data_IF_842805363397
#
_entry.id   IF_842805363397
#
_cell.length_a   1.000
_cell.length_b   1.000
_cell.length_c   1.000
_cell.angle_alpha   90.00
_cell.angle_beta   90.00
_cell.angle_gamma   90.00
#
_symmetry.space_group_name_H-M   'P 1'
#
loop_
_entity.id
_entity.type
_entity.pdbx_description
1 polymer ?
#
# COMPACT_ATOMS: atom_id res chain seq x y z
N UNK A 1 -10.25 19.37 16.20
CA UNK A 1 -10.09 19.24 15.39
C UNK A 1 -9.36 17.88 14.71
N UNK A 2 -9.73 17.70 14.13
CA UNK A 2 -9.02 16.29 13.39
C UNK A 2 -8.16 16.55 12.83
N UNK A 3 -7.08 17.17 12.99
CA UNK A 3 -6.15 17.24 11.81
C UNK A 3 -5.71 16.18 10.79
N UNK A 4 -6.25 14.93 12.59
CA UNK A 4 -5.43 14.02 12.17
C UNK A 4 -5.54 13.21 10.28
N UNK A 5 -6.30 13.44 10.00
CA UNK A 5 -6.23 12.91 8.81
C UNK A 5 -5.85 13.93 7.92
N UNK A 6 -5.20 15.04 7.73
CA UNK A 6 -4.58 15.51 7.04
C UNK A 6 -3.16 15.28 6.91
N UNK A 7 -2.50 14.70 8.04
CA UNK A 7 -1.21 14.26 8.64
C UNK A 7 -1.07 12.82 7.72
N UNK A 8 -1.60 11.55 8.18
CA UNK A 8 -1.86 11.07 6.94
C UNK A 8 -1.48 10.74 5.73
N UNK A 9 -2.20 12.18 5.09
CA UNK A 9 -2.45 12.34 3.40
C UNK A 9 -1.15 12.92 3.16
N UNK A 10 -0.35 13.75 4.31
CA UNK A 10 1.00 14.79 3.72
C UNK A 10 2.07 13.99 3.33
N UNK A 11 2.76 12.80 3.91
CA UNK A 11 3.59 12.19 3.67
C UNK A 11 3.43 11.04 3.15
N UNK A 12 4.42 10.11 2.51
CA UNK A 12 4.67 9.08 1.97
C UNK A 12 5.32 8.70 1.51
N UNK A 13 5.40 7.01 1.21
CA UNK A 13 6.98 6.71 0.03
C UNK A 13 5.97 6.81 -1.58
N UNK A 14 6.75 7.05 -2.49
CA UNK A 14 7.00 6.88 -3.61
C UNK A 14 7.53 5.72 -4.63
N UNK A 15 7.13 4.79 -5.04
CA UNK A 15 7.29 3.77 -5.87
C UNK A 15 6.82 4.34 -7.60
N UNK A 16 7.45 3.43 -8.38
CA UNK A 16 6.80 3.45 -9.93
C UNK A 16 6.43 2.09 -9.87
N UNK A 17 5.48 2.07 -10.76
CA UNK A 17 4.91 0.92 -11.06
C UNK A 17 5.37 0.76 -12.69
N UNK A 18 6.00 -0.63 -12.76
CA UNK A 18 6.35 -1.03 -14.21
C UNK A 18 5.66 -2.01 -14.68
N UNK A 19 5.67 -2.73 -15.87
CA UNK A 19 5.22 -4.00 -16.40
C UNK A 19 5.74 -5.18 -16.05
N UNK A 20 4.49 -6.08 -14.92
CA UNK A 20 5.10 -7.10 -14.32
C UNK A 20 5.95 -8.15 -15.16
N UNK A 21 4.96 -8.02 -16.49
CA UNK A 21 5.67 -9.09 -17.75
C UNK A 21 5.74 -8.69 -19.00
N UNK A 22 6.38 -8.85 -20.04
CA UNK A 22 6.13 -9.14 -20.94
C UNK A 22 4.88 -9.19 -21.90
N UNK A 23 3.87 -7.94 -22.29
CA UNK A 23 2.82 -8.71 -22.41
C UNK A 23 1.65 -8.38 -21.51
N UNK A 24 2.23 -8.74 -20.51
CA UNK A 24 1.07 -8.20 -19.30
C UNK A 24 -0.11 -7.22 -19.09
N UNK A 25 -1.18 -7.11 -18.90
CA UNK A 25 -1.51 -5.98 -17.95
C UNK A 25 -1.74 -5.85 -16.91
N UNK A 26 -0.75 -6.43 -16.13
CA UNK A 26 -0.41 -6.88 -14.81
C UNK A 26 0.70 -5.21 -14.70
N UNK A 27 0.85 -4.75 -13.16
CA UNK A 27 1.60 -3.39 -12.67
C UNK A 27 2.19 -4.16 -11.49
N UNK A 28 3.50 -3.86 -11.08
CA UNK A 28 3.52 -4.11 -10.30
C UNK A 28 5.13 -2.99 -9.54
N UNK A 29 4.93 -3.28 -8.18
CA UNK A 29 6.24 -1.78 -7.87
C UNK A 29 6.67 -2.54 -6.66
N UNK A 30 7.58 -1.94 -5.94
CA UNK A 30 8.25 -2.14 -4.84
C UNK A 30 7.67 -1.88 -3.58
N UNK A 31 7.47 -2.55 -2.68
CA UNK A 31 7.11 -1.75 -1.59
C UNK A 31 7.85 -1.42 -0.95
N UNK A 32 7.97 -0.07 -0.50
CA UNK A 32 9.28 0.64 0.28
C UNK A 32 9.24 0.13 1.25
N UNK A 33 11.02 0.44 1.54
CA UNK A 33 11.40 -0.66 3.17
C UNK A 33 11.09 -0.08 4.10
N UNK A 34 10.76 1.21 4.23
CA UNK A 34 10.22 1.81 5.62
C UNK A 34 9.41 1.24 5.77
N UNK A 35 8.06 1.04 5.16
CA UNK A 35 7.17 0.72 5.62
C UNK A 35 7.00 -1.30 5.44
N UNK A 36 7.75 -2.12 4.81
CA UNK A 36 7.77 -3.30 5.09
C UNK A 36 8.54 -3.18 6.79
N UNK A 37 9.37 -2.40 6.88
CA UNK A 37 10.43 -2.93 8.41
C UNK A 37 9.03 -2.54 9.33
N UNK A 38 8.47 -1.36 9.08
CA UNK A 38 7.04 -0.84 10.21
C UNK A 38 6.49 -2.13 10.21
N UNK A 39 5.93 -2.83 9.40
CA UNK A 39 4.87 -3.59 9.35
C UNK A 39 5.37 -5.08 9.58
N UNK A 40 7.03 -5.10 9.70
CA UNK A 40 7.89 -6.34 9.61
C UNK A 40 7.19 -7.09 8.62
N UNK A 41 7.50 -7.08 7.79
CA UNK A 41 6.85 -7.77 6.32
C UNK A 41 7.92 -8.61 5.93
N UNK A 42 7.22 -9.74 5.82
CA UNK A 42 8.50 -10.60 5.10
C UNK A 42 7.95 -11.43 4.17
N UNK A 43 9.11 -12.19 2.81
CA UNK A 43 8.95 -13.44 2.17
C UNK A 43 7.62 -14.15 2.44
N UNK A 44 6.54 -14.48 1.87
CA UNK A 44 5.37 -15.43 2.27
C UNK A 44 4.18 -14.63 2.58
N UNK A 45 4.67 -13.09 3.11
CA UNK A 45 3.20 -12.73 3.75
C UNK A 45 2.30 -12.06 2.28
N UNK A 46 1.50 -11.57 2.87
CA UNK A 46 0.55 -10.73 1.22
C UNK A 46 -0.18 -9.47 1.89
N UNK A 47 -0.43 -9.11 1.14
CA UNK A 47 -1.08 -7.45 1.09
C UNK A 47 -2.41 -8.29 0.59
N UNK A 48 -3.49 -7.62 1.24
CA UNK A 48 -4.69 -7.47 0.70
C UNK A 48 -4.87 -6.31 0.10
N UNK A 49 -5.17 -5.97 -0.93
CA UNK A 49 -5.19 -4.63 -2.03
C UNK A 49 -7.03 -4.25 -1.65
N UNK A 50 -7.42 -3.30 -1.38
CA UNK A 50 -9.00 -2.77 -1.29
C UNK A 50 -9.34 -1.31 -2.08
N UNK A 51 -10.37 -1.29 -2.68
CA UNK A 51 -10.83 0.30 -2.50
C UNK A 51 -12.12 1.12 -1.70
N UNK A 52 -11.31 2.22 -1.34
CA UNK A 52 -12.19 3.00 -0.51
C UNK A 52 -12.79 3.92 -0.88
N UNK A 53 -13.73 5.05 -0.32
CA UNK A 53 -13.43 6.24 -0.57
C UNK A 53 -12.67 7.15 0.20
N UNK A 54 -12.05 8.36 -0.56
CA UNK A 54 -10.71 9.02 0.05
C UNK A 54 -11.43 9.94 0.60
N UNK A 55 -10.28 10.24 1.77
CA UNK A 55 -10.78 11.15 2.45
C UNK A 55 -11.55 12.85 2.43
N UNK A 56 -11.42 12.92 1.32
CA UNK A 56 -11.93 14.27 0.44
C UNK A 56 -13.15 13.49 -0.08
N UNK A 57 -13.59 12.60 -0.20
CA UNK A 57 -14.91 12.24 -0.53
C UNK A 57 -14.81 12.47 -2.04
N UNK A 58 -13.80 12.85 -2.66
CA UNK A 58 -14.30 13.25 -4.01
C UNK A 58 -13.90 12.28 -5.19
N UNK A 59 -13.24 10.96 -4.66
CA UNK A 59 -12.68 10.14 -5.13
C UNK A 59 -12.46 8.95 -4.44
N UNK A 60 -11.40 7.91 -4.80
CA UNK A 60 -11.41 6.56 -4.24
C UNK A 60 -9.81 6.41 -4.12
N UNK A 61 -9.60 5.85 -3.00
CA UNK A 61 -8.12 5.39 -2.64
C UNK A 61 -8.01 4.25 -2.51
N UNK A 62 -7.14 3.60 -2.86
CA UNK A 62 -6.41 2.52 -2.56
C UNK A 62 -5.84 1.83 -1.14
N UNK A 63 -6.33 0.95 -0.86
CA UNK A 63 -6.20 0.57 0.72
C UNK A 63 -5.27 -0.83 0.98
N UNK A 64 -3.99 -0.78 1.21
CA UNK A 64 -3.23 -2.00 1.56
C UNK A 64 -2.90 -2.58 2.91
N UNK A 65 -3.89 -3.61 3.22
CA UNK A 65 -3.54 -4.17 4.86
C UNK A 65 -2.86 -5.56 4.42
N UNK A 66 -1.51 -5.03 5.56
CA UNK A 66 -0.47 -6.92 5.50
C UNK A 66 -1.45 -7.92 6.10
N UNK A 67 -0.58 -8.88 5.52
CA UNK A 67 -1.56 -10.30 5.93
C UNK A 67 -0.53 -11.29 6.06
N UNK A 68 -0.15 -10.83 7.54
CA UNK A 68 1.19 -11.71 7.82
C UNK A 68 0.92 -13.05 7.92
N UNK A 69 1.51 -14.12 7.63
CA UNK A 69 1.76 -15.65 7.93
C UNK A 69 2.18 -15.78 8.95
N UNK A 70 1.20 -17.07 9.56
CA UNK A 70 1.09 -16.81 10.62
C UNK A 70 1.94 -17.41 10.87
N UNK A 71 3.04 -17.28 12.04
CA UNK A 71 4.45 -17.92 12.51
C UNK A 71 4.77 -18.42 13.95
N UNK A 72 5.19 -19.60 14.13
CA UNK A 72 5.32 -20.05 15.12
C UNK A 72 6.40 -19.53 16.30
#
# INVERSE_FOLDING_TARGET
MSETNTIIMAKGERTCLIRASAGSHSLRTTVPKGIASHFDLRPGDSILWSIAPAPDRKGLMIVLIPDKVRRA
#
